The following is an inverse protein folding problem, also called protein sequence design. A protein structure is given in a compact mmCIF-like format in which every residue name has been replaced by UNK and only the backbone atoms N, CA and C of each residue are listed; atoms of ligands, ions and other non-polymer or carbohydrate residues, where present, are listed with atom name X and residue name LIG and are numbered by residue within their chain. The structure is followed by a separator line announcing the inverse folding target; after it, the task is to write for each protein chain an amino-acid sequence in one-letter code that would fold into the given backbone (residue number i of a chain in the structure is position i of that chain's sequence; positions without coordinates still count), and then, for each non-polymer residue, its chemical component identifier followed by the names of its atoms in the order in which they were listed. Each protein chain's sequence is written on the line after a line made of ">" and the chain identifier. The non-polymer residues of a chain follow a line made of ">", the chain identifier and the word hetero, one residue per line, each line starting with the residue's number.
data_IF_915626724748
#
_entry.id   IF_915626724748
#
_cell.length_a   1.000
_cell.length_b   1.000
_cell.length_c   1.000
_cell.angle_alpha   90.00
_cell.angle_beta   90.00
_cell.angle_gamma   90.00
#
_symmetry.space_group_name_H-M   'P 1'
#
loop_
_entity.id
_entity.type
_entity.pdbx_description
1 polymer ?
#
# COMPACT_ATOMS: atom_id res chain seq x y z
N UNK A 1 1.18 23.03 -7.95
CA UNK A 1 0.83 21.97 -7.15
C UNK A 1 1.62 20.22 -8.00
N UNK A 2 2.85 20.25 -7.24
CA UNK A 2 3.92 19.24 -7.88
C UNK A 2 3.76 17.87 -7.51
N UNK A 3 2.70 17.36 -8.57
CA UNK A 3 1.65 16.42 -8.52
C UNK A 3 3.21 14.93 -8.34
N UNK A 4 4.18 15.32 -8.82
CA UNK A 4 5.74 14.17 -9.23
C UNK A 4 5.88 14.02 -7.78
N UNK A 5 6.04 14.83 -6.66
CA UNK A 5 6.28 14.68 -5.58
C UNK A 5 5.36 13.55 -4.50
N UNK A 6 4.23 14.11 -4.54
CA UNK A 6 3.00 13.32 -3.91
C UNK A 6 2.99 11.93 -4.58
N UNK A 7 3.52 12.02 -5.65
CA UNK A 7 2.89 10.02 -6.43
C UNK A 7 4.22 9.42 -5.97
N UNK A 8 5.80 10.46 -5.86
CA UNK A 8 7.12 9.85 -5.55
C UNK A 8 6.69 9.16 -4.14
N UNK A 9 5.86 9.84 -2.37
CA UNK A 9 5.87 9.47 -1.35
C UNK A 9 4.87 8.29 -1.57
N UNK A 10 3.64 8.77 -1.99
CA UNK A 10 3.01 7.48 -2.28
C UNK A 10 3.17 6.46 -2.35
N UNK A 11 3.94 6.33 -3.79
CA UNK A 11 4.35 5.23 -4.16
C UNK A 11 5.37 4.45 -3.22
N UNK A 12 6.86 5.54 -2.43
CA UNK A 12 7.39 4.67 -1.32
C UNK A 12 6.53 3.89 -0.40
N UNK A 13 5.74 4.60 0.33
CA UNK A 13 4.46 4.39 1.46
C UNK A 13 4.36 3.01 0.88
N UNK A 14 3.47 2.72 -0.43
CA UNK A 14 3.00 1.53 -1.02
C UNK A 14 4.30 0.36 -1.49
N UNK A 15 5.22 0.44 -1.20
CA UNK A 15 5.96 -0.35 -1.30
C UNK A 15 6.75 -0.81 0.44
N UNK A 16 6.63 0.01 0.98
CA UNK A 16 7.35 -0.23 2.41
C UNK A 16 5.73 -1.25 2.89
N UNK A 17 4.50 -0.75 2.60
CA UNK A 17 3.31 -1.46 3.37
C UNK A 17 3.26 -2.97 2.75
N UNK A 18 3.85 -3.00 1.18
CA UNK A 18 4.22 -4.07 0.19
C UNK A 18 5.05 -5.04 1.46
N UNK A 19 6.31 -4.54 1.56
CA UNK A 19 7.01 -4.70 2.72
C UNK A 19 6.57 -5.66 3.69
N UNK A 20 5.73 -4.64 4.77
CA UNK A 20 4.76 -4.92 5.54
C UNK A 20 4.16 -6.42 5.64
N UNK A 21 3.85 -6.46 4.32
CA UNK A 21 2.91 -7.63 4.02
C UNK A 21 3.99 -9.25 4.30
N UNK A 22 5.08 -8.80 4.06
CA UNK A 22 6.16 -10.05 4.59
C UNK A 22 5.69 -10.67 6.09
N UNK A 23 5.50 -9.53 7.10
CA UNK A 23 5.24 -10.33 8.25
C UNK A 23 3.84 -11.44 8.04
N UNK A 24 2.55 -11.23 7.79
CA UNK A 24 1.58 -12.01 7.82
C UNK A 24 1.80 -13.33 6.56
N UNK A 25 2.44 -12.92 5.59
CA UNK A 25 3.23 -14.25 5.15
C UNK A 25 4.01 -15.13 5.68
N UNK A 26 4.58 -14.51 6.68
CA UNK A 26 5.22 -15.29 7.09
C UNK A 26 4.69 -16.29 8.32
N UNK A 27 3.97 -15.43 9.08
CA UNK A 27 3.33 -15.78 10.15
C UNK A 27 2.42 -17.57 9.37
N UNK A 28 1.30 -16.74 7.83
CA UNK A 28 0.83 -18.00 7.27
C UNK A 28 1.62 -18.97 7.03
N UNK A 29 2.94 -19.03 6.65
CA UNK A 29 3.87 -20.07 6.30
C UNK A 29 4.70 -20.58 7.88
N UNK A 30 4.57 -20.10 8.56
CA UNK A 30 4.45 -20.81 10.08
C UNK A 30 3.59 -21.57 10.69
N UNK A 31 2.24 -21.60 10.56
CA UNK A 31 0.66 -22.06 10.93
C UNK A 31 0.20 -22.88 9.71
N UNK A 32 1.14 -22.86 8.73
CA UNK A 32 0.79 -23.87 7.55
C UNK A 32 -0.28 -23.20 6.77
N UNK A 33 -0.55 -21.90 6.72
CA UNK A 33 -1.88 -21.13 5.66
C UNK A 33 -1.65 -20.89 4.24
N UNK A 34 -2.60 -20.77 4.17
CA UNK A 34 -2.30 -20.19 2.20
C UNK A 34 -1.69 -19.31 2.77
N UNK A 35 -0.10 -19.11 1.01
CA UNK A 35 0.13 -17.81 1.66
C UNK A 35 -0.24 -17.22 0.53
N UNK A 36 -0.77 -17.23 -0.68
CA UNK A 36 -0.67 -16.64 -1.68
C UNK A 36 -1.66 -14.87 -1.64
N UNK A 37 -2.54 -14.83 -0.46
CA UNK A 37 -3.18 -13.52 -0.50
C UNK A 37 -1.97 -12.45 -0.19
N UNK A 38 -1.39 -13.06 0.82
CA UNK A 38 -0.31 -11.94 1.41
C UNK A 38 1.59 -12.13 0.28
N UNK A 39 1.40 -13.09 -0.29
CA UNK A 39 1.80 -12.96 -1.52
C UNK A 39 1.40 -12.03 -2.69
N UNK A 40 0.03 -11.90 -3.17
CA UNK A 40 -0.44 -11.14 -4.03
C UNK A 40 -0.42 -9.63 -3.65
N UNK A 41 -0.26 -9.19 -2.04
CA UNK A 41 -0.22 -8.25 -1.51
C UNK A 41 1.11 -7.38 -1.62
N UNK A 42 1.81 -8.20 -1.53
CA UNK A 42 3.32 -8.15 -1.07
C UNK A 42 3.61 -7.49 -2.78
N UNK A 43 3.35 -8.70 -4.08
CA UNK A 43 3.60 -8.15 -5.00
C UNK A 43 2.83 -7.00 -5.86
N UNK A 44 1.68 -6.66 -5.21
CA UNK A 44 0.91 -5.52 -5.32
C UNK A 44 1.18 -4.07 -4.71
N UNK A 45 1.72 -3.75 -3.52
CA UNK A 45 2.86 -3.33 -3.00
C UNK A 45 4.34 -2.72 -3.65
N UNK A 46 5.03 -3.59 -3.67
CA UNK A 46 6.14 -3.24 -4.23
C UNK A 46 5.90 -3.00 -6.03
N UNK A 47 5.17 -3.73 -6.69
CA UNK A 47 4.94 -3.49 -8.04
C UNK A 47 4.62 -2.14 -8.00
N UNK A 48 3.24 -1.56 -7.54
CA UNK A 48 3.05 -0.58 -7.45
C UNK A 48 3.91 0.61 -7.39
N UNK A 49 4.30 0.38 -5.64
CA UNK A 49 5.12 1.60 -5.12
C UNK A 49 6.43 1.67 -5.76
N UNK A 50 7.15 0.74 -6.45
CA UNK A 50 8.42 0.77 -6.91
C UNK A 50 8.03 1.09 -8.61
N UNK A 51 6.61 0.70 -9.17
CA UNK A 51 6.65 1.34 -10.59
C UNK A 51 6.41 2.87 -10.75
N UNK A 52 6.22 3.79 -9.33
CA UNK A 52 5.81 4.48 -8.77
C UNK A 52 7.07 5.76 -8.71
N UNK A 53 7.76 5.10 -7.94
CA UNK A 53 8.98 6.33 -7.73
C UNK A 53 9.75 6.22 -8.84
N UNK A 54 9.88 5.28 -10.03
CA UNK A 54 10.64 4.95 -10.88
C UNK A 54 10.41 5.49 -12.08
N UNK A 55 8.38 6.16 -12.10
CA UNK A 55 8.09 7.13 -12.95
C UNK A 55 8.41 8.49 -12.23
N UNK A 56 8.14 8.95 -11.00
CA UNK A 56 8.87 10.01 -10.29
C UNK A 56 10.28 10.49 -9.76
N UNK A 57 11.43 9.75 -10.71
CA UNK A 57 12.85 9.36 -10.04
C UNK A 57 13.00 10.90 -9.78
N UNK A 58 12.56 11.91 -10.82
CA UNK A 58 13.32 13.02 -11.09
C UNK A 58 12.73 14.38 -10.12
N UNK A 59 11.35 13.77 -9.35
CA UNK A 59 11.26 14.76 -8.72
C UNK A 59 12.19 14.82 -7.49
N UNK A 60 11.98 16.17 -7.27
CA UNK A 60 12.90 17.06 -6.11
C UNK A 60 12.16 17.23 -4.98
N UNK A 61 12.53 17.22 -3.75
CA UNK A 61 11.22 17.61 -2.54
C UNK A 61 11.63 19.50 -2.02
N UNK A 62 12.59 20.07 -2.99
CA UNK A 62 12.77 21.19 -3.03
C UNK A 62 11.63 22.11 -3.07
N UNK A 63 10.38 21.92 -3.40
CA UNK A 63 8.82 22.49 -3.14
C UNK A 63 7.61 21.40 -2.58
N UNK A 64 8.06 21.14 -1.13
CA UNK A 64 6.85 20.60 -0.29
C UNK A 64 6.02 21.92 0.17
N UNK A 65 4.49 21.93 -0.18
CA UNK A 65 4.20 23.19 0.41
C UNK A 65 3.00 22.37 1.56
N UNK A 66 2.46 22.99 1.90
CA UNK A 66 1.21 22.68 2.84
C UNK A 66 0.32 21.90 1.90
N UNK A 67 -0.14 21.92 0.68
CA UNK A 67 -1.17 21.46 -0.19
C UNK A 67 -0.59 20.33 -0.68
N UNK A 68 0.99 19.75 -1.12
CA UNK A 68 1.69 18.73 -1.19
C UNK A 68 1.61 17.44 -0.01
N UNK A 69 1.78 18.18 1.03
CA UNK A 69 1.27 17.56 2.76
C UNK A 69 0.32 16.95 2.60
N UNK A 70 -0.97 17.88 2.61
CA UNK A 70 -2.22 17.17 2.57
C UNK A 70 -2.58 16.19 1.67
N UNK A 71 -2.13 16.32 0.69
CA UNK A 71 -2.62 15.37 -0.45
C UNK A 71 -1.53 14.33 -0.38
N UNK A 72 -0.61 14.35 0.29
CA UNK A 72 0.33 13.12 0.32
C UNK A 72 -0.53 12.27 1.17
N UNK A 73 -1.17 12.93 2.63
CA UNK A 73 -1.75 12.01 3.74
C UNK A 73 -3.03 11.71 3.14
N UNK A 74 -3.48 12.66 2.89
CA UNK A 74 -5.00 11.99 2.15
C UNK A 74 -4.61 10.49 1.04
N UNK A 75 -3.87 10.87 -0.19
CA UNK A 75 -3.77 9.22 -0.88
C UNK A 75 -2.51 8.27 -0.15
N UNK A 76 -1.89 8.76 0.57
CA UNK A 76 -1.22 7.97 1.37
C UNK A 76 -2.63 6.59 2.29
N UNK A 77 -3.20 7.54 2.57
CA UNK A 77 -3.62 6.66 3.56
C UNK A 77 -5.16 5.48 2.72
N UNK A 78 -5.52 6.68 1.48
CA UNK A 78 -6.46 5.77 1.24
C UNK A 78 -5.65 4.84 0.09
N UNK A 79 -4.91 5.06 -0.64
CA UNK A 79 -4.36 3.71 -1.18
C UNK A 79 -3.69 2.77 -0.27
N UNK A 80 -2.99 3.79 0.69
CA UNK A 80 -2.49 2.29 1.57
C UNK A 80 -3.77 1.36 2.15
N UNK A 81 -4.73 1.95 2.70
CA UNK A 81 -5.62 1.08 3.49
C UNK A 81 -6.53 0.24 1.79
N UNK A 82 -6.75 0.44 0.94
CA UNK A 82 -6.79 -0.59 -0.30
C UNK A 82 -6.16 -1.08 -0.74
N UNK A 83 -4.76 -1.14 -0.50
CA UNK A 83 -3.87 -2.04 -0.74
C UNK A 83 -3.69 -3.48 0.20
N UNK A 84 -3.80 -2.87 1.28
CA UNK A 84 -3.73 -3.47 2.46
C UNK A 84 -5.15 -4.60 2.26
N UNK A 85 -6.24 -3.79 1.63
CA UNK A 85 -7.11 -4.72 2.11
C UNK A 85 -7.40 -5.61 0.72
N UNK A 86 -6.36 -5.96 0.05
CA UNK A 86 -6.18 -6.62 -0.89
C UNK A 86 -6.13 -7.98 -0.09
N UNK A 87 -5.12 -8.03 1.07
CA UNK A 87 -4.82 -9.33 1.89
C UNK A 87 -5.76 -9.98 2.83
N UNK A 88 -6.30 -8.63 3.56
CA UNK A 88 -7.49 -9.24 3.85
C UNK A 88 -8.73 -9.75 3.33
N UNK A 89 -9.34 -9.39 1.96
CA UNK A 89 -10.20 -9.95 1.27
C UNK A 89 -9.53 -10.93 -0.04
N UNK A 90 -8.42 -11.58 0.20
CA UNK A 90 -7.76 -12.70 -0.03
C UNK A 90 -7.99 -13.67 0.69
N UNK A 91 -7.50 -13.54 1.84
CA UNK A 91 -7.13 -14.43 3.00
C UNK A 91 -8.68 -14.87 3.77
N UNK A 92 -9.63 -14.29 3.87
CA UNK A 92 -10.90 -13.91 4.46
C UNK A 92 -12.05 -14.46 3.64
N UNK A 93 -12.19 -15.63 3.87
CA UNK A 93 -13.64 -16.35 3.16
C UNK A 93 -14.63 -15.54 3.69
N UNK A 94 -15.02 -15.44 2.25
CA UNK A 94 -16.84 -14.81 2.04
C UNK A 94 -16.90 -13.52 2.72
N UNK A 95 -15.48 -12.95 2.63
CA UNK A 95 -15.33 -11.39 3.36
C UNK A 95 -15.53 -10.56 1.88
N UNK A 96 -16.20 -9.57 2.13
CA UNK A 96 -16.25 -8.39 1.06
C UNK A 96 -15.09 -7.49 0.68
N UNK A 97 -15.06 -6.91 -0.66
CA UNK A 97 -13.82 -6.54 -0.53
C UNK A 97 -14.08 -4.84 -0.08
N UNK A 98 -15.54 -4.17 0.46
CA UNK A 98 -15.67 -3.09 0.97
C UNK A 98 -15.51 -3.13 2.37
N UNK A 99 -15.77 -5.04 2.86
CA UNK A 99 -15.68 -4.44 3.94
C UNK A 99 -14.66 -4.91 4.54
N UNK A 100 -13.54 -5.16 3.68
CA UNK A 100 -11.90 -5.86 3.63
C UNK A 100 -11.36 -4.22 3.96
N UNK A 101 -11.91 -3.34 3.19
CA UNK A 101 -11.46 -1.91 3.03
C UNK A 101 -11.95 -0.86 3.98
N UNK A 102 -13.11 -1.13 4.76
CA UNK A 102 -13.68 -1.06 5.71
C UNK A 102 -12.85 -1.05 7.11
N UNK A 103 -12.74 -2.41 7.23
CA UNK A 103 -11.68 -2.54 8.14
C UNK A 103 -10.44 -2.50 8.59
N UNK A 104 -9.57 -2.31 7.14
CA UNK A 104 -8.18 -1.70 7.18
C UNK A 104 -8.39 -0.29 7.23
N UNK A 105 -9.58 0.68 7.03
CA UNK A 105 -9.50 1.79 7.28
C UNK A 105 -9.61 2.02 9.11
N UNK A 106 -10.87 1.12 9.94
CA UNK A 106 -11.17 0.99 11.14
C UNK A 106 -9.94 0.77 12.13
N UNK A 107 -9.33 0.01 11.41
CA UNK A 107 -8.36 -0.93 12.65
C UNK A 107 -7.15 0.34 12.94
#
# INVERSE_FOLDING_TARGET
>A
MHHLIVLRAVGGLLAVLGCGAALPLLVALLYGEPPAAWLWTILAGLGTGIALMLATRGARAENLGLREGLAITTLTWTAGSALTAIGLWLDVDGLSFLDAWFEMISG
#
